data_IF_315018525119
#
_entry.id   IF_315018525119
#
_cell.length_a   1.000
_cell.length_b   1.000
_cell.length_c   1.000
_cell.angle_alpha   90.00
_cell.angle_beta   90.00
_cell.angle_gamma   90.00
#
_symmetry.space_group_name_H-M   'P 1'
#
loop_
_entity.id
_entity.type
_entity.pdbx_description
1 polymer ?
#
# COMPACT_ATOMS: atom_id res chain seq x y z
N UNK A 1 29.28 12.05 -10.29
CA UNK A 1 28.20 11.99 -11.26
C UNK A 1 27.07 10.58 -11.16
N UNK A 2 28.31 9.45 -10.82
CA UNK A 2 27.75 7.70 -11.63
C UNK A 2 26.80 7.65 -9.89
N UNK A 3 27.62 8.14 -8.33
CA UNK A 3 27.06 8.30 -7.08
C UNK A 3 25.70 9.16 -7.06
N UNK A 4 25.57 10.15 -7.43
CA UNK A 4 24.43 10.94 -7.31
C UNK A 4 23.24 10.52 -7.86
N UNK A 5 23.25 9.93 -8.81
CA UNK A 5 22.56 9.02 -9.63
C UNK A 5 22.52 7.98 -9.17
N UNK A 6 23.05 7.20 -8.09
CA UNK A 6 22.81 6.05 -7.27
C UNK A 6 21.89 7.21 -6.02
N UNK A 7 22.22 7.59 -5.63
CA UNK A 7 21.07 8.34 -4.61
C UNK A 7 20.23 8.85 -5.29
N UNK A 8 19.68 9.59 -6.29
CA UNK A 8 18.74 10.23 -6.92
C UNK A 8 17.65 8.24 -6.89
N UNK A 9 17.95 7.69 -7.28
CA UNK A 9 17.68 6.29 -7.99
C UNK A 9 17.44 5.54 -7.02
N UNK A 10 18.18 6.01 -5.91
CA UNK A 10 17.38 5.26 -4.23
C UNK A 10 16.35 6.36 -3.36
N UNK A 11 15.78 6.72 -4.46
CA UNK A 11 14.65 7.73 -3.81
C UNK A 11 13.29 7.18 -4.61
N UNK A 12 13.58 6.23 -5.79
CA UNK A 12 12.27 6.61 -6.63
C UNK A 12 11.42 5.47 -6.52
N UNK A 13 10.11 5.03 -6.39
CA UNK A 13 9.07 4.23 -6.28
C UNK A 13 9.75 2.31 -6.21
N UNK A 14 9.07 1.81 -5.05
CA UNK A 14 9.56 0.73 -4.60
C UNK A 14 9.80 -0.38 -5.87
N UNK A 15 8.99 0.03 -6.70
CA UNK A 15 9.30 -1.39 -8.21
C UNK A 15 10.47 -0.57 -9.17
N UNK A 16 10.73 0.91 -9.12
CA UNK A 16 12.15 1.04 -9.86
C UNK A 16 13.36 0.97 -8.39
N UNK A 17 13.32 0.84 -7.34
CA UNK A 17 14.21 0.61 -6.30
C UNK A 17 14.39 -1.03 -6.30
N UNK A 18 13.26 -1.74 -6.69
CA UNK A 18 13.22 -3.46 -6.70
C UNK A 18 13.79 -3.83 -8.03
N UNK A 19 13.74 -2.75 -9.02
CA UNK A 19 14.43 -3.28 -10.71
C UNK A 19 15.78 -3.05 -10.54
N UNK A 20 16.29 -2.00 -9.40
CA UNK A 20 17.81 -1.66 -9.07
C UNK A 20 18.49 -2.50 -8.27
N UNK A 21 17.65 -3.03 -6.90
CA UNK A 21 17.96 -3.77 -6.05
C UNK A 21 18.13 -5.16 -6.88
N UNK A 22 17.50 -5.71 -8.01
CA UNK A 22 17.97 -6.69 -8.43
C UNK A 22 19.49 -6.52 -9.58
N UNK A 23 19.26 -5.21 -10.27
CA UNK A 23 20.33 -4.97 -10.67
C UNK A 23 21.57 -5.18 -9.74
N UNK A 24 22.08 -4.92 -8.55
CA UNK A 24 22.91 -5.03 -7.62
C UNK A 24 22.84 -6.15 -7.04
N UNK A 25 21.85 -7.13 -6.54
CA UNK A 25 22.25 -8.72 -6.06
C UNK A 25 22.47 -9.18 -7.18
N UNK A 26 22.27 -9.63 -8.32
CA UNK A 26 22.56 -9.96 -9.74
C UNK A 26 24.11 -9.06 -9.98
N UNK A 27 24.39 -7.97 -10.11
CA UNK A 27 25.64 -7.56 -10.35
C UNK A 27 27.16 -8.18 -9.67
N UNK A 28 26.18 -8.05 -8.16
CA UNK A 28 26.94 -8.77 -6.88
C UNK A 28 27.41 -10.09 -7.01
N UNK A 29 26.36 -11.16 -7.32
CA UNK A 29 26.45 -12.79 -6.96
C UNK A 29 26.18 -13.15 -8.51
N UNK A 30 25.88 -12.58 -9.33
CA UNK A 30 25.77 -13.27 -11.10
C UNK A 30 26.63 -12.22 -12.11
N UNK A 31 26.94 -12.84 -13.39
CA UNK A 31 27.60 -12.24 -14.46
C UNK A 31 26.65 -11.53 -15.15
N UNK A 32 25.29 -11.42 -14.90
CA UNK A 32 24.29 -10.99 -15.60
C UNK A 32 23.56 -9.58 -15.42
N UNK A 33 24.66 -8.90 -16.62
CA UNK A 33 24.20 -7.44 -16.80
C UNK A 33 23.20 -6.94 -17.10
N UNK A 34 21.98 -6.83 -16.82
CA UNK A 34 20.67 -6.39 -17.60
C UNK A 34 19.97 -5.12 -17.00
N UNK A 35 19.94 -4.28 -18.04
CA UNK A 35 19.43 -2.40 -18.22
C UNK A 35 18.28 -2.92 -16.83
N UNK A 36 18.00 -1.56 -16.03
CA UNK A 36 17.13 -1.12 -15.10
C UNK A 36 15.51 -1.50 -15.48
N UNK A 37 15.85 -1.35 -17.06
CA UNK A 37 13.89 -1.25 -17.71
C UNK A 37 13.64 -2.64 -18.15
N UNK A 38 15.19 -3.95 -18.16
CA UNK A 38 15.16 -5.05 -18.20
C UNK A 38 14.42 -6.15 -17.39
N UNK A 39 14.81 -5.41 -15.92
CA UNK A 39 14.35 -6.06 -14.91
C UNK A 39 12.92 -5.74 -14.61
N UNK A 40 12.56 -4.90 -14.77
CA UNK A 40 11.16 -3.66 -14.41
C UNK A 40 10.15 -5.28 -15.59
N UNK A 41 10.56 -5.67 -17.22
CA UNK A 41 9.53 -6.05 -17.34
C UNK A 41 9.98 -7.47 -17.15
N UNK A 42 11.16 -8.01 -16.92
CA UNK A 42 11.20 -9.56 -16.55
C UNK A 42 10.39 -9.64 -14.80
N UNK A 43 10.08 -8.69 -13.89
CA UNK A 43 9.10 -8.56 -13.14
C UNK A 43 7.00 -8.43 -13.59
N UNK A 44 7.12 -7.86 -15.11
CA UNK A 44 5.74 -7.69 -15.29
C UNK A 44 5.42 -8.95 -15.96
N UNK A 45 6.46 -9.71 -16.07
CA UNK A 45 5.81 -11.14 -16.23
C UNK A 45 5.10 -12.11 -15.87
N UNK A 46 5.62 -12.58 -14.48
CA UNK A 46 4.64 -12.76 -13.42
C UNK A 46 3.67 -12.04 -12.91
N UNK A 47 3.84 -10.65 -13.00
CA UNK A 47 2.89 -10.17 -12.29
C UNK A 47 1.77 -10.32 -13.06
N UNK A 48 1.37 -9.98 -14.46
CA UNK A 48 0.97 -10.12 -15.57
C UNK A 48 -0.12 -11.38 -15.56
N UNK A 49 0.68 -12.79 -15.58
CA UNK A 49 0.25 -14.02 -15.00
C UNK A 49 -0.17 -14.24 -14.13
N UNK A 50 -0.10 -13.66 -12.53
CA UNK A 50 -0.67 -14.04 -11.53
C UNK A 50 -2.16 -12.94 -11.45
N UNK A 51 -2.37 -12.06 -12.73
CA UNK A 51 -3.45 -11.03 -13.02
C UNK A 51 -4.08 -11.63 -13.25
N UNK A 52 -3.77 -12.39 -14.29
CA UNK A 52 -4.85 -13.53 -15.24
C UNK A 52 -5.69 -14.41 -14.52
N UNK A 53 -5.24 -14.87 -12.84
CA UNK A 53 -6.53 -15.73 -12.36
C UNK A 53 -7.65 -14.71 -12.01
N UNK A 54 -8.31 -15.64 -11.80
CA UNK A 54 -9.94 -14.62 -12.04
C UNK A 54 -11.08 -14.99 -10.78
N UNK A 55 -10.33 -16.00 -10.10
CA UNK A 55 -10.70 -16.22 -8.68
C UNK A 55 -9.65 -15.92 -7.34
N UNK A 56 -10.60 -15.32 -6.63
CA UNK A 56 -10.22 -14.82 -5.16
C UNK A 56 -9.53 -16.13 -4.72
N UNK A 57 -10.15 -17.44 -4.81
CA UNK A 57 -10.48 -18.62 -3.40
C UNK A 57 -8.99 -19.15 -4.17
N UNK A 58 -8.88 -18.93 -5.46
CA UNK A 58 -7.37 -19.68 -6.25
C UNK A 58 -5.84 -18.75 -5.65
N UNK A 59 -5.89 -17.38 -4.99
CA UNK A 59 -5.07 -16.17 -4.65
C UNK A 59 -4.83 -16.93 -3.52
N UNK A 60 -5.78 -17.46 -2.54
CA UNK A 60 -5.89 -17.28 -0.86
C UNK A 60 -4.84 -17.85 -0.30
N UNK A 61 -4.36 -19.35 -0.86
CA UNK A 61 -3.37 -19.75 -0.15
C UNK A 61 -2.03 -19.54 -0.89
N UNK A 62 -1.28 -19.17 -1.88
CA UNK A 62 -0.90 -18.65 -1.77
C UNK A 62 -0.25 -17.28 -1.47
N UNK A 63 -1.60 -16.12 -1.25
CA UNK A 63 -1.58 -15.10 -0.37
C UNK A 63 -1.16 -15.51 1.04
N UNK A 64 -1.55 -16.40 2.03
CA UNK A 64 -1.16 -17.17 2.92
C UNK A 64 0.21 -17.57 2.66
N UNK A 65 0.80 -18.44 2.20
CA UNK A 65 2.40 -18.38 2.24
C UNK A 65 2.78 -17.12 2.22
N UNK A 66 2.55 -16.33 0.93
CA UNK A 66 3.09 -14.82 1.15
C UNK A 66 2.74 -14.33 2.62
N UNK A 67 1.74 -14.27 3.36
CA UNK A 67 1.92 -13.35 4.52
C UNK A 67 3.18 -13.65 5.82
N UNK A 68 2.91 -15.47 5.49
CA UNK A 68 3.62 -16.21 6.72
C UNK A 68 4.96 -15.58 6.30
N UNK A 69 5.71 -15.76 4.80
CA UNK A 69 6.91 -15.04 4.45
C UNK A 69 7.10 -14.10 5.04
N UNK A 70 6.19 -13.05 4.58
CA UNK A 70 6.08 -11.38 4.91
C UNK A 70 6.51 -11.78 6.88
N UNK A 71 5.82 -11.80 7.21
CA UNK A 71 6.04 -12.25 9.05
C UNK A 71 7.50 -12.47 9.14
N UNK A 72 7.63 -13.80 8.58
CA UNK A 72 9.57 -13.68 8.98
C UNK A 72 10.22 -12.93 8.98
N UNK A 73 9.80 -12.32 7.19
CA UNK A 73 10.83 -11.43 7.04
C UNK A 73 10.73 -9.82 8.07
N UNK A 74 9.43 -9.39 8.40
CA UNK A 74 9.31 -8.26 9.63
C UNK A 74 10.07 -9.03 10.78
N UNK A 75 10.20 -10.62 11.09
CA UNK A 75 10.72 -10.11 12.50
C UNK A 75 11.94 -10.15 12.20
N UNK A 76 12.76 -10.47 11.10
CA UNK A 76 14.15 -10.48 11.43
C UNK A 76 14.37 -8.66 10.98
N UNK A 77 13.73 -7.90 9.88
CA UNK A 77 13.59 -6.50 10.30
C UNK A 77 13.59 -5.90 11.50
N UNK A 78 12.65 -6.39 12.23
CA UNK A 78 12.59 -6.23 13.82
C UNK A 78 13.45 -6.57 14.49
N UNK A 79 14.28 -7.31 14.12
CA UNK A 79 15.10 -7.77 15.30
C UNK A 79 16.54 -7.19 14.46
N UNK A 80 16.75 -6.15 14.02
CA UNK A 80 17.73 -5.35 13.28
C UNK A 80 17.67 -4.29 14.08
N UNK A 81 15.98 -3.69 13.96
CA UNK A 81 16.22 -2.47 14.55
C UNK A 81 16.13 -2.49 15.96
N UNK A 82 16.16 -3.61 16.53
CA UNK A 82 16.18 -3.60 18.41
C UNK A 82 17.69 -4.28 18.59
N UNK A 83 18.80 -4.15 17.45
CA UNK A 83 20.08 -4.46 17.78
C UNK A 83 21.13 -3.93 17.94
N UNK A 84 20.69 -2.55 17.56
CA UNK A 84 21.22 -1.41 17.98
C UNK A 84 20.70 -0.37 18.37
N UNK A 85 20.78 -0.14 19.97
CA UNK A 85 20.16 1.05 20.13
C UNK A 85 21.15 2.08 20.32
N UNK A 86 20.23 3.23 19.86
CA UNK A 86 20.26 4.64 19.53
C UNK A 86 19.37 5.38 20.92
N UNK A 87 20.26 5.88 21.93
CA UNK A 87 19.51 6.26 23.42
C UNK A 87 18.48 7.29 22.82
N UNK A 88 17.30 6.70 23.32
CA UNK A 88 15.94 7.01 23.37
C UNK A 88 15.77 8.64 23.14
N UNK A 89 16.58 8.99 24.67
CA UNK A 89 16.45 10.65 24.79
C UNK A 89 17.09 11.68 23.95
N UNK A 90 17.91 11.13 22.72
CA UNK A 90 18.62 11.91 21.95
C UNK A 90 17.17 12.41 20.52
N UNK A 91 16.42 11.36 21.04
CA UNK A 91 15.66 11.90 19.76
C UNK A 91 14.05 12.50 20.23
N UNK A 92 13.53 13.47 19.65
CA UNK A 92 12.40 13.96 19.96
C UNK A 92 10.87 13.36 19.84
N UNK A 93 10.24 13.46 21.16
CA UNK A 93 9.62 12.49 21.74
C UNK A 93 7.83 12.93 20.67
N UNK A 94 8.17 14.27 19.86
CA UNK A 94 6.63 14.79 19.72
C UNK A 94 7.24 15.14 18.51
N UNK A 95 6.61 15.11 16.81
CA UNK A 95 6.74 15.27 15.89
C UNK A 95 6.24 16.84 15.71
N UNK A 96 6.53 17.34 14.74
CA UNK A 96 6.32 18.75 14.44
C UNK A 96 4.80 18.56 13.61
N UNK A 97 4.22 19.56 14.39
CA UNK A 97 2.47 19.81 14.09
C UNK A 97 2.50 19.83 12.07
N UNK A 98 3.22 20.64 11.82
CA UNK A 98 3.23 20.53 10.32
C UNK A 98 3.02 19.10 9.45
N UNK A 99 3.91 18.08 10.05
CA UNK A 99 3.72 17.05 9.68
C UNK A 99 2.34 15.99 10.03
N UNK A 100 1.40 16.40 10.37
CA UNK A 100 0.33 16.06 11.29
C UNK A 100 -0.45 15.20 9.81
N UNK A 101 -1.06 16.37 8.78
CA UNK A 101 -1.27 16.07 8.03
C UNK A 101 -0.85 14.94 6.86
N UNK A 102 0.11 15.17 6.52
CA UNK A 102 1.12 14.14 5.76
C UNK A 102 1.00 12.70 6.77
N UNK A 103 1.16 12.31 7.85
CA UNK A 103 0.90 11.49 9.15
C UNK A 103 -0.86 10.80 8.52
N UNK A 104 -1.72 12.04 8.85
CA UNK A 104 -3.04 11.69 8.96
C UNK A 104 -3.00 10.58 7.21
N UNK A 105 -3.02 10.93 6.03
CA UNK A 105 -2.90 10.69 4.67
C UNK A 105 -2.04 8.90 4.79
N UNK A 106 -1.28 9.12 5.48
CA UNK A 106 -0.09 8.07 5.38
C UNK A 106 -0.99 6.52 6.21
N UNK A 107 -1.55 7.18 7.20
CA UNK A 107 -2.44 6.38 8.19
C UNK A 107 -3.76 5.63 7.55
N UNK A 108 -4.30 6.25 6.91
CA UNK A 108 -5.47 6.34 6.03
C UNK A 108 -5.58 5.47 5.07
N UNK A 109 -4.46 5.90 4.35
CA UNK A 109 -3.65 4.49 3.22
C UNK A 109 -3.19 3.46 3.91
N UNK A 110 -2.52 3.29 5.28
CA UNK A 110 -2.70 2.18 5.60
C UNK A 110 -3.08 1.38 6.07
N UNK A 111 -4.47 1.35 6.75
CA UNK A 111 -5.75 0.55 6.85
C UNK A 111 -6.68 0.58 5.60
N UNK A 112 -6.20 1.06 4.35
CA UNK A 112 -6.99 0.92 3.28
C UNK A 112 -7.43 -0.51 2.49
N UNK A 113 -8.71 -0.95 3.28
CA UNK A 113 -8.81 -2.66 2.58
C UNK A 113 -10.34 -2.09 2.31
N UNK A 114 -10.82 -1.40 2.74
CA UNK A 114 -12.58 -1.20 2.59
C UNK A 114 -13.23 -2.01 1.03
N UNK A 115 -12.41 -1.40 -0.22
CA UNK A 115 -13.12 -2.50 -1.54
C UNK A 115 -12.93 -3.83 -1.14
N UNK A 116 -11.94 -4.48 -0.56
CA UNK A 116 -11.82 -5.85 -0.48
C UNK A 116 -12.73 -6.42 0.72
N UNK A 117 -12.96 -5.95 1.35
CA UNK A 117 -14.18 -5.95 2.63
C UNK A 117 -15.15 -7.37 2.30
N UNK A 118 -16.00 -6.30 1.21
CA UNK A 118 -17.31 -7.23 0.85
C UNK A 118 -17.33 -8.26 0.23
N UNK A 119 -16.00 -8.51 -0.88
CA UNK A 119 -15.93 -9.78 -1.69
C UNK A 119 -15.59 -10.98 -0.63
N UNK A 120 -14.84 -10.27 0.40
CA UNK A 120 -13.53 -11.30 0.98
C UNK A 120 -15.23 -12.03 1.78
N UNK A 121 -16.07 -11.01 2.65
CA UNK A 121 -16.82 -11.92 2.82
C UNK A 121 -17.62 -12.29 2.41
N UNK A 122 -18.24 -12.42 1.70
CA UNK A 122 -18.77 -13.19 0.48
C UNK A 122 -18.49 -14.28 -0.32
N UNK A 123 -16.89 -14.53 -0.21
CA UNK A 123 -16.16 -15.76 -0.12
C UNK A 123 -15.87 -16.47 1.27
N UNK A 124 -16.19 -16.30 2.51
CA UNK A 124 -16.20 -17.43 3.16
C UNK A 124 -17.15 -18.44 3.72
N UNK A 125 -16.45 -19.13 4.51
CA UNK A 125 -17.48 -20.08 4.24
C UNK A 125 -18.72 -19.85 5.16
N UNK A 126 -18.63 -18.95 6.06
CA UNK A 126 -19.80 -18.60 7.58
C UNK A 126 -19.09 -17.13 7.55
N UNK A 127 -19.90 -16.34 6.44
CA UNK A 127 -19.69 -14.45 6.89
C UNK A 127 -19.98 -14.15 7.80
N UNK A 128 -20.97 -14.20 8.44
CA UNK A 128 -21.71 -13.87 9.87
C UNK A 128 -20.19 -13.79 10.94
N UNK A 129 -19.66 -14.71 10.60
CA UNK A 129 -17.98 -14.76 11.81
C UNK A 129 -17.37 -13.24 11.32
N UNK A 130 -17.51 -12.69 10.04
CA UNK A 130 -16.66 -11.89 9.31
C UNK A 130 -16.93 -10.51 10.41
N UNK A 131 -17.96 -9.86 10.98
CA UNK A 131 -18.15 -8.84 11.55
C UNK A 131 -18.84 -9.35 12.88
N UNK A 132 -18.56 -10.33 13.23
CA UNK A 132 -18.69 -10.69 15.12
C UNK A 132 -17.74 -9.56 15.66
N UNK A 133 -17.68 -9.17 17.20
CA UNK A 133 -17.20 -8.77 18.08
C UNK A 133 -15.37 -9.05 17.41
N UNK A 134 -15.29 -10.40 17.68
CA UNK A 134 -13.92 -10.99 17.90
C UNK A 134 -13.51 -11.65 16.24
N UNK A 135 -14.42 -11.48 15.14
CA UNK A 135 -14.54 -11.53 14.02
C UNK A 135 -13.22 -11.45 13.31
N UNK A 136 -13.64 -12.14 12.36
CA UNK A 136 -11.52 -12.10 11.55
C UNK A 136 -11.34 -10.42 10.96
N UNK A 137 -12.56 -10.02 10.73
CA UNK A 137 -12.22 -7.92 10.53
C UNK A 137 -11.71 -7.44 11.78
N UNK A 138 -12.28 -7.46 12.73
CA UNK A 138 -11.68 -6.71 14.11
C UNK A 138 -10.35 -7.43 14.44
N UNK A 139 -10.41 -8.67 14.37
CA UNK A 139 -8.72 -9.43 14.77
C UNK A 139 -7.92 -8.86 13.87
N UNK A 140 -8.06 -9.06 12.79
CA UNK A 140 -7.43 -8.76 11.34
C UNK A 140 -7.00 -7.27 11.70
N UNK A 141 -7.35 -6.30 11.58
CA UNK A 141 -6.98 -4.55 12.06
C UNK A 141 -6.24 -4.64 13.08
N UNK A 142 -6.72 -5.44 13.96
CA UNK A 142 -5.94 -4.95 15.91
C UNK A 142 -4.42 -5.84 15.50
N UNK A 143 -4.62 -6.85 14.71
CA UNK A 143 -2.81 -7.29 14.57
C UNK A 143 -2.34 -6.40 13.60
N UNK A 144 -2.94 -6.05 12.60
CA UNK A 144 -2.19 -4.83 11.46
C UNK A 144 -1.96 -3.92 12.35
N UNK A 145 -2.28 -3.26 13.31
CA UNK A 145 -2.58 -2.36 14.22
C UNK A 145 -1.25 -2.17 15.22
N UNK A 146 -0.94 -3.52 15.74
CA UNK A 146 0.29 -3.57 16.66
C UNK A 146 1.67 -3.99 15.84
N UNK A 147 1.46 -4.62 14.53
CA UNK A 147 2.32 -4.44 13.78
C UNK A 147 3.09 -3.06 13.22
N UNK A 148 2.06 -2.15 12.99
CA UNK A 148 2.25 -0.94 12.62
C UNK A 148 3.00 0.20 13.72
N UNK A 149 2.22 -0.23 14.73
CA UNK A 149 2.59 0.57 16.00
C UNK A 149 4.29 -0.03 16.46
N UNK A 150 4.19 -0.92 16.26
CA UNK A 150 5.87 -1.69 17.18
C UNK A 150 6.66 -1.83 15.63
N UNK A 151 6.79 -1.90 14.83
CA UNK A 151 7.41 -1.13 13.29
C UNK A 151 7.72 0.38 13.35
N UNK A 152 7.17 1.24 13.20
CA UNK A 152 6.64 2.40 13.10
C UNK A 152 7.41 3.06 14.08
N UNK A 153 7.37 2.65 15.45
CA UNK A 153 7.91 2.78 17.08
C UNK A 153 9.60 2.08 16.74
N UNK A 154 9.99 1.32 16.76
CA UNK A 154 11.36 0.92 16.89
C UNK A 154 11.91 1.45 15.35
N UNK A 155 11.34 1.95 14.43
CA UNK A 155 11.74 2.16 13.15
C UNK A 155 12.43 3.62 13.42
N UNK A 156 11.39 4.26 14.24
CA UNK A 156 11.90 6.00 14.46
C UNK A 156 12.73 5.69 15.51
N UNK A 157 13.05 4.75 16.56
CA UNK A 157 13.83 5.34 17.69
C UNK A 157 15.06 4.39 16.88
N UNK A 158 15.64 3.78 16.19
CA UNK A 158 16.65 3.54 15.34
C UNK A 158 17.43 4.49 14.14
N UNK A 159 16.57 5.02 14.01
CA UNK A 159 16.59 6.38 12.68
C UNK A 159 16.84 7.15 12.80
N UNK A 160 15.63 7.51 13.84
CA UNK A 160 15.08 9.19 13.47
C UNK A 160 14.68 9.66 12.16
N UNK A 161 15.62 10.61 12.11
CA UNK A 161 15.10 11.68 10.92
C UNK A 161 15.58 11.31 9.95
N UNK A 162 16.68 10.25 9.95
CA UNK A 162 17.26 9.88 8.29
C UNK A 162 16.44 8.72 7.91
N UNK A 163 15.23 8.59 8.34
CA UNK A 163 14.38 7.27 8.00
C UNK A 163 13.92 7.77 6.57
N UNK A 164 13.80 6.37 5.54
CA UNK A 164 14.03 6.85 4.13
C UNK A 164 12.33 6.47 3.73
N UNK A 165 11.81 6.30 2.57
CA UNK A 165 10.58 6.14 2.14
C UNK A 165 9.86 5.06 2.55
N UNK A 166 10.92 4.03 2.91
CA UNK A 166 10.27 2.47 3.50
C UNK A 166 12.03 2.00 4.25
N UNK A 167 11.24 1.78 5.36
CA UNK A 167 12.53 0.94 5.86
C UNK A 167 13.13 0.32 5.59
N UNK A 168 12.88 -0.69 3.94
CA UNK A 168 13.35 -2.17 3.71
C UNK A 168 15.12 -1.03 3.48
N UNK A 169 15.04 0.73 2.72
CA UNK A 169 15.80 0.79 1.91
C UNK A 169 17.32 1.71 3.47
N UNK A 170 16.95 1.87 4.98
CA UNK A 170 17.70 1.49 5.53
C UNK A 170 18.56 0.19 6.09
N UNK A 171 18.18 -0.54 5.85
CA UNK A 171 18.76 -1.98 6.03
C UNK A 171 20.23 -2.05 5.23
N UNK A 172 21.00 -2.23 6.41
CA UNK A 172 22.29 -2.25 5.47
C UNK A 172 22.69 -3.23 4.23
N UNK A 173 23.77 -3.12 3.08
CA UNK A 173 23.49 -3.59 2.14
C UNK A 173 24.59 -4.96 2.19
N UNK A 174 24.32 -5.90 3.24
CA UNK A 174 25.01 -7.36 2.82
C UNK A 174 24.01 -8.01 2.35
N UNK A 175 24.90 -9.20 1.58
CA UNK A 175 23.96 -10.07 1.06
C UNK A 175 22.51 -11.19 1.39
N UNK A 176 22.79 -11.06 2.79
CA UNK A 176 21.98 -11.22 3.92
C UNK A 176 20.36 -10.09 3.98
N UNK A 177 20.54 -9.07 3.99
CA UNK A 177 19.64 -8.05 3.82
C UNK A 177 19.20 -7.89 2.36
N UNK A 178 19.76 -8.19 1.55
CA UNK A 178 19.26 -7.75 -0.05
C UNK A 178 18.61 -9.48 -0.29
N UNK A 179 18.84 -10.54 0.45
CA UNK A 179 17.49 -11.75 -0.05
C UNK A 179 16.06 -11.26 0.80
N UNK A 180 16.36 -10.78 2.16
CA UNK A 180 15.26 -10.29 2.88
C UNK A 180 14.21 -9.07 1.74
N UNK A 181 15.02 -8.45 1.24
CA UNK A 181 14.24 -6.97 0.79
C UNK A 181 13.78 -8.21 -0.53
N UNK A 182 14.39 -8.92 -1.37
CA UNK A 182 13.84 -10.03 -1.88
C UNK A 182 12.13 -10.85 -2.09
N UNK A 183 12.85 -11.62 -0.72
CA UNK A 183 11.50 -12.07 0.07
C UNK A 183 9.98 -10.94 0.09
N UNK A 184 10.71 -9.53 0.52
CA UNK A 184 9.28 -8.69 0.49
C UNK A 184 8.11 -8.37 -0.66
N UNK A 185 9.65 -8.01 -1.60
CA UNK A 185 8.92 -7.90 -2.91
C UNK A 185 8.11 -8.93 -3.49
N UNK A 186 8.72 -10.48 -3.45
CA UNK A 186 8.03 -11.29 -3.66
C UNK A 186 6.52 -11.65 -3.32
N UNK A 187 6.63 -11.66 -1.83
CA UNK A 187 5.36 -10.99 -1.11
C UNK A 187 4.77 -10.08 -2.00
N UNK A 188 4.90 -8.87 -2.33
CA UNK A 188 4.06 -7.35 -2.40
C UNK A 188 3.78 -8.34 -4.35
N UNK A 189 4.20 -8.78 -4.92
CA UNK A 189 3.83 -9.18 -6.21
C UNK A 189 2.86 -10.13 -5.66
N UNK A 190 2.51 -11.41 -4.56
CA UNK A 190 1.41 -12.15 -4.57
C UNK A 190 0.44 -11.24 -4.37
N UNK A 191 0.68 -10.09 -3.62
CA UNK A 191 -0.51 -9.35 -3.02
C UNK A 191 -1.02 -8.49 -3.94
N UNK A 192 -0.44 -7.99 -4.82
CA UNK A 192 -1.20 -6.99 -6.33
C UNK A 192 -2.09 -7.88 -6.81
N UNK A 193 -2.07 -8.68 -7.46
CA UNK A 193 -3.49 -9.99 -7.65
C UNK A 193 -4.85 -9.51 -6.57
N UNK A 194 -4.67 -9.38 -5.52
CA UNK A 194 -5.70 -9.63 -4.85
C UNK A 194 -6.22 -7.96 -4.47
N UNK A 195 -5.34 -6.84 -5.06
CA UNK A 195 -5.82 -5.50 -4.65
C UNK A 195 -6.65 -5.51 -6.10
N UNK A 196 -5.91 -5.89 -7.18
CA UNK A 196 -6.26 -6.19 -8.63
C UNK A 196 -7.59 -6.52 -8.62
N UNK A 197 -8.35 -7.46 -8.17
CA UNK A 197 -9.61 -8.39 -8.34
C UNK A 197 -10.39 -7.38 -8.10
N UNK A 198 -10.80 -6.46 -7.16
CA UNK A 198 -11.82 -5.94 -7.18
C UNK A 198 -12.13 -4.76 -8.22
N UNK A 199 -10.99 -4.23 -8.69
CA UNK A 199 -11.88 -3.33 -9.49
C UNK A 199 -11.77 -4.26 -11.14
N UNK A 200 -11.21 -5.41 -11.31
CA UNK A 200 -11.40 -6.17 -12.48
C UNK A 200 -12.96 -7.17 -12.23
N UNK A 201 -13.15 -7.30 -10.99
CA UNK A 201 -14.69 -7.80 -11.25
C UNK A 201 -15.41 -6.81 -11.60
N UNK A 202 -15.74 -6.15 -11.17
CA UNK A 202 -16.51 -4.50 -11.53
C UNK A 202 -16.74 -4.39 -12.63
N UNK A 203 -15.46 -4.11 -13.39
CA UNK A 203 -14.94 -4.28 -15.26
C UNK A 203 -15.46 -5.48 -15.86
N UNK A 204 -15.41 -6.86 -15.10
CA UNK A 204 -15.91 -8.36 -15.56
C UNK A 204 -17.62 -7.91 -15.90
N UNK A 205 -17.79 -7.69 -14.55
CA UNK A 205 -19.49 -7.71 -14.61
C UNK A 205 -20.20 -6.76 -15.92
N UNK A 206 -19.53 -5.38 -15.59
CA UNK A 206 -19.89 -4.29 -16.90
C UNK A 206 -19.82 -4.81 -18.39
N UNK A 207 -18.67 -5.61 -18.89
CA UNK A 207 -18.30 -6.63 -19.95
C UNK A 207 -19.37 -7.49 -20.28
N UNK A 208 -19.97 -8.60 -18.80
CA UNK A 208 -20.91 -9.12 -19.32
C UNK A 208 -22.22 -8.92 -19.74
N UNK A 209 -22.23 -7.53 -19.18
CA UNK A 209 -23.63 -6.99 -19.43
C UNK A 209 -23.94 -6.30 -21.00
N UNK A 210 -22.85 -5.66 -21.07
CA UNK A 210 -22.72 -4.73 -22.61
C UNK A 210 -21.99 -5.73 -24.12
N UNK A 211 -21.45 -6.87 -23.47
CA UNK A 211 -21.09 -6.93 -24.80
C UNK A 211 -21.19 -8.58 -25.28
N UNK A 212 -21.40 -8.65 -26.78
CA UNK A 212 -21.51 -10.33 -26.99
C UNK A 212 -20.58 -11.46 -26.77
N UNK A 213 -21.25 -12.75 -26.21
CA UNK A 213 -20.37 -13.40 -25.53
C UNK A 213 -18.91 -14.00 -25.92
N UNK A 214 -18.91 -13.90 -27.23
CA UNK A 214 -18.02 -14.38 -28.32
C UNK A 214 -16.96 -13.77 -28.25
N UNK A 215 -16.79 -12.26 -27.93
CA UNK A 215 -16.35 -11.16 -27.34
C UNK A 215 -15.47 -10.67 -26.05
N UNK A 216 -16.60 -12.17 -25.42
CA UNK A 216 -16.30 -10.91 -23.91
C UNK A 216 -14.91 -11.39 -23.22
N UNK A 217 -14.25 -12.55 -23.35
CA UNK A 217 -13.13 -13.19 -22.92
C UNK A 217 -12.01 -12.70 -23.35
N UNK A 218 -12.13 -12.57 -24.43
CA UNK A 218 -10.92 -11.56 -25.22
C UNK A 218 -10.63 -10.04 -24.59
N UNK A 219 -12.01 -9.14 -24.53
CA UNK A 219 -12.02 -8.26 -23.93
C UNK A 219 -11.50 -8.34 -22.72
N UNK A 220 -12.19 -9.41 -21.72
CA UNK A 220 -11.70 -9.58 -20.54
C UNK A 220 -10.32 -9.07 -19.84
N UNK A 221 -9.29 -10.07 -20.76
CA UNK A 221 -7.91 -10.25 -21.00
C UNK A 221 -7.33 -9.05 -21.14
N UNK A 222 -7.78 -8.61 -22.10
CA UNK A 222 -7.49 -6.87 -22.98
C UNK A 222 -7.39 -5.73 -21.75
N UNK A 223 -8.62 -5.83 -21.11
CA UNK A 223 -8.75 -4.75 -20.43
C UNK A 223 -7.53 -4.90 -18.90
N UNK A 224 -7.75 -6.67 -18.64
CA UNK A 224 -6.57 -6.91 -17.40
C UNK A 224 -5.35 -6.29 -17.87
N UNK A 225 -4.63 -6.95 -18.74
CA UNK A 225 -3.50 -6.29 -19.37
C UNK A 225 -3.13 -4.88 -19.46
N UNK A 226 -3.79 -4.24 -19.94
CA UNK A 226 -3.87 -2.65 -20.12
C UNK A 226 -3.87 -1.85 -18.80
N UNK A 227 -4.81 -2.99 -17.53
CA UNK A 227 -4.55 -2.21 -17.05
C UNK A 227 -3.63 -2.21 -16.03
N UNK A 228 -2.52 -3.51 -15.74
CA UNK A 228 -1.51 -3.99 -15.37
C UNK A 228 -0.28 -2.82 -15.71
N UNK A 229 -0.32 -2.71 -17.55
CA UNK A 229 0.51 -1.50 -18.03
C UNK A 229 0.63 -0.11 -17.23
N UNK A 230 -0.84 -0.01 -17.36
CA UNK A 230 -1.19 1.37 -16.71
C UNK A 230 -0.93 1.57 -15.47
N UNK A 231 -0.48 1.12 -14.62
CA UNK A 231 -0.04 0.98 -13.19
C UNK A 231 1.11 0.55 -12.91
N UNK A 232 1.95 0.02 -14.17
CA UNK A 232 3.22 -0.04 -14.20
C UNK A 232 3.64 1.59 -14.78
N UNK A 233 2.86 2.05 -15.89
CA UNK A 233 3.61 3.12 -16.34
C UNK A 233 3.52 4.67 -15.16
N UNK A 234 2.50 4.15 -14.49
CA UNK A 234 1.81 5.07 -13.87
C UNK A 234 3.09 5.31 -12.19
N UNK A 235 3.53 3.83 -12.10
CA UNK A 235 4.71 3.67 -10.89
C UNK A 235 6.13 4.11 -11.36
N UNK A 236 6.34 4.76 -12.29
CA UNK A 236 7.46 5.04 -13.13
C UNK A 236 7.61 6.48 -12.85
N UNK A 237 6.60 6.93 -12.79
CA UNK A 237 6.23 8.50 -12.62
C UNK A 237 6.24 8.87 -11.69
N UNK A 238 6.21 8.21 -10.23
CA UNK A 238 6.58 8.36 -9.03
C UNK A 238 7.59 8.56 -8.38
N UNK A 239 8.43 9.43 -7.80
CA UNK A 239 9.58 9.89 -7.68
C UNK A 239 9.75 10.06 -6.26
N UNK A 240 8.53 10.23 -5.01
CA UNK A 240 8.66 10.14 -3.66
C UNK A 240 7.10 9.27 -3.12
N UNK A 241 7.83 7.55 -3.02
CA UNK A 241 6.38 7.06 -2.43
C UNK A 241 5.74 8.02 -1.26
N UNK A 242 6.34 8.12 -0.40
CA UNK A 242 5.25 8.41 0.91
C UNK A 242 4.60 9.68 0.58
N UNK A 243 5.29 10.45 -0.14
CA UNK A 243 4.29 11.59 -0.19
C UNK A 243 3.37 11.49 -1.42
N UNK A 244 3.29 10.53 -2.27
CA UNK A 244 2.19 9.60 -2.91
C UNK A 244 1.07 9.03 -2.47
N UNK A 245 1.56 7.93 -1.60
CA UNK A 245 0.81 7.29 -0.19
C UNK A 245 0.53 8.39 0.40
N UNK A 246 0.74 9.61 0.83
CA UNK A 246 0.24 10.57 1.64
C UNK A 246 -1.17 11.10 0.93
N UNK A 247 -0.92 11.31 -0.11
CA UNK A 247 -1.80 11.99 -1.21
C UNK A 247 -3.00 11.13 -1.43
N UNK A 248 -2.68 9.90 -2.03
CA UNK A 248 -4.00 8.67 -1.84
C UNK A 248 -4.83 8.37 -0.91
N UNK A 249 -4.01 8.17 0.41
CA UNK A 249 -4.97 8.25 1.59
C UNK A 249 -5.96 9.56 2.30
N UNK A 250 -4.80 10.70 1.82
CA UNK A 250 -6.35 11.70 2.38
C UNK A 250 -7.16 11.90 0.93
N UNK A 251 -7.30 11.90 -0.29
CA UNK A 251 -7.90 11.93 -1.19
C UNK A 251 -8.72 10.21 -1.20
N UNK A 252 -8.76 9.71 -1.53
CA UNK A 252 -9.21 8.54 -1.89
C UNK A 252 -9.95 7.91 -0.28
N UNK A 253 -8.77 7.74 0.63
CA UNK A 253 -9.27 6.78 1.93
C UNK A 253 -9.54 7.60 2.65
N UNK A 254 -9.65 8.65 2.93
CA UNK A 254 -10.90 10.00 3.47
C UNK A 254 -12.15 9.79 3.12
N UNK A 255 -12.49 9.69 1.67
CA UNK A 255 -14.00 9.86 1.29
C UNK A 255 -14.04 8.41 1.25
N UNK A 256 -13.50 7.31 0.99
CA UNK A 256 -14.17 5.82 0.82
C UNK A 256 -14.05 5.09 2.73
N UNK A 257 -13.43 5.77 3.90
CA UNK A 257 -13.57 5.00 4.80
C UNK A 257 -14.13 6.47 5.72
N UNK A 258 -14.47 7.29 5.64
CA UNK A 258 -14.68 8.57 6.67
C UNK A 258 -16.16 9.29 6.06
N UNK A 259 -16.11 9.75 4.90
CA UNK A 259 -17.01 10.24 3.83
C UNK A 259 -18.50 9.18 3.58
N UNK A 260 -18.27 7.85 3.00
CA UNK A 260 -19.05 7.06 2.60
C UNK A 260 -19.99 6.29 3.30
N UNK A 261 -19.09 5.71 4.02
CA UNK A 261 -20.00 4.78 5.28
C UNK A 261 -20.70 5.68 6.07
N UNK A 262 -20.18 6.99 7.10
CA UNK A 262 -21.02 7.59 7.44
C UNK A 262 -22.52 8.05 6.63
N UNK A 263 -22.15 8.60 5.60
CA UNK A 263 -23.34 8.87 5.01
C UNK A 263 -24.38 8.15 4.53
N UNK A 264 -24.31 6.46 4.57
CA UNK A 264 -25.02 5.82 3.70
C UNK A 264 -25.76 5.27 5.46
N UNK A 265 -24.54 5.14 6.19
CA UNK A 265 -25.39 5.36 7.69
C UNK A 265 -26.23 6.12 8.14
N UNK A 266 -26.08 7.00 7.68
CA UNK A 266 -26.85 8.46 7.89
C UNK A 266 -28.20 8.18 7.15
N UNK A 267 -28.19 8.14 6.26
CA UNK A 267 -28.95 8.18 5.06
C UNK A 267 -30.30 6.74 5.20
N UNK A 268 -29.66 5.38 5.88
CA UNK A 268 -30.33 4.39 6.22
C UNK A 268 -30.93 4.92 7.43
N UNK A 269 -30.60 5.50 8.51
CA UNK A 269 -31.78 5.57 9.36
C UNK A 269 -32.51 6.74 9.05
N UNK A 270 -32.12 7.56 8.59
CA UNK A 270 -33.20 8.60 8.26
C UNK A 270 -34.26 8.02 7.38
N UNK A 271 -33.88 7.15 6.03
CA UNK A 271 -35.05 6.24 5.71
C UNK A 271 -36.04 5.54 6.45
N UNK A 272 -35.33 5.29 7.90
CA UNK A 272 -36.33 4.18 8.69
C UNK A 272 -36.78 5.20 9.82
N UNK A 273 -36.76 6.26 9.51
CA UNK A 273 -37.15 7.44 10.44
C UNK A 273 -36.68 7.13 12.27
N UNK A 274 -35.54 6.34 12.51
CA UNK A 274 -35.05 6.20 13.37
C UNK A 274 -33.77 7.29 13.64
N UNK A 275 -33.77 7.93 13.31
CA UNK A 275 -32.78 9.01 13.41
C UNK A 275 -32.09 9.46 14.89
N UNK A 276 -31.72 9.28 15.43
CA UNK A 276 -30.89 9.68 16.83
C UNK A 276 -29.68 10.33 16.75
N UNK A 277 -29.79 11.69 17.87
CA UNK A 277 -28.80 12.78 18.28
C UNK A 277 -27.52 12.46 17.97
N UNK A 278 -27.49 10.92 18.62
CA UNK A 278 -26.19 10.15 18.75
C UNK A 278 -25.55 9.76 17.25
N UNK A 279 -26.26 9.09 16.82
CA UNK A 279 -25.92 8.70 15.53
C UNK A 279 -25.58 10.47 14.68
N UNK A 280 -26.29 11.24 14.85
CA UNK A 280 -26.26 11.88 13.47
C UNK A 280 -24.97 12.82 14.16
N UNK A 281 -24.99 13.45 15.47
CA UNK A 281 -23.20 13.74 15.47
C UNK A 281 -22.58 13.18 15.57
N UNK A 282 -22.42 11.93 15.89
CA UNK A 282 -21.11 10.65 15.34
C UNK A 282 -20.14 11.10 14.20
N UNK A 283 -21.82 10.77 13.28
CA UNK A 283 -21.42 10.49 11.81
C UNK A 283 -20.71 11.94 11.13
N UNK A 284 -21.75 12.91 11.50
CA UNK A 284 -21.10 14.67 10.98
C UNK A 284 -19.73 14.83 11.51
N UNK A 285 -19.28 14.24 12.89
CA UNK A 285 -18.08 14.48 13.56
C UNK A 285 -17.03 13.69 12.58
N UNK A 286 -17.10 12.07 12.40
CA UNK A 286 -16.12 11.55 11.27
C UNK A 286 -16.12 11.88 9.70
N UNK A 287 -16.93 12.58 9.24
CA UNK A 287 -17.17 13.72 8.11
C UNK A 287 -16.84 14.80 8.12
N UNK A 288 -16.48 15.77 9.03
CA UNK A 288 -15.81 16.90 8.95
C UNK A 288 -14.25 16.51 9.77
N UNK A 289 -14.38 15.70 10.26
CA UNK A 289 -12.66 15.07 10.35
C UNK A 289 -12.05 14.85 8.71
N UNK A 290 -12.51 14.00 8.44
CA UNK A 290 -12.39 13.38 6.72
C UNK A 290 -12.32 14.89 6.09
N UNK A 291 -12.91 15.75 5.72
CA UNK A 291 -12.93 17.00 5.29
C UNK A 291 -11.73 17.51 5.71
N UNK A 292 -11.79 17.79 6.96
CA UNK A 292 -10.45 18.57 7.05
C UNK A 292 -9.02 17.62 7.16
N UNK A 293 -8.86 16.27 7.21
CA UNK A 293 -7.93 15.47 6.63
C UNK A 293 -7.72 15.99 5.15
N UNK A 294 -8.66 15.82 4.31
CA UNK A 294 -8.69 15.60 2.99
C UNK A 294 -7.95 17.37 2.63
N UNK A 295 -8.57 17.88 2.77
CA UNK A 295 -7.79 19.56 2.92
C UNK A 295 -6.57 19.82 3.22
N UNK A 296 -6.04 19.24 4.23
CA UNK A 296 -5.22 19.50 5.08
C UNK A 296 -3.76 18.87 4.61
N UNK A 297 -4.04 17.50 4.51
CA UNK A 297 -3.25 16.10 3.89
C UNK A 297 -3.26 16.46 2.11
N UNK A 298 -4.29 16.83 1.28
CA UNK A 298 -3.76 17.12 0.13
C UNK A 298 -3.05 18.07 -0.10
N UNK A 299 -2.99 19.37 0.69
CA UNK A 299 -2.61 20.89 0.38
C UNK A 299 -0.40 20.64 0.94
N UNK A 300 -0.45 19.64 1.90
CA UNK A 300 0.44 19.11 2.55
C UNK A 300 1.69 18.36 1.43
N UNK A 301 0.72 17.35 0.93
CA UNK A 301 1.59 16.38 -0.14
C UNK A 301 1.92 17.24 -1.42
N UNK A 302 1.12 18.47 -1.79
CA UNK A 302 0.86 19.08 -3.14
C UNK A 302 1.85 19.62 -2.80
N UNK A 303 2.04 20.75 -2.02
CA UNK A 303 3.35 21.81 -1.67
C UNK A 303 4.56 20.94 -1.85
N UNK A 304 4.52 19.61 -0.92
CA UNK A 304 6.00 19.23 -0.91
C UNK A 304 6.27 18.07 -1.97
N UNK A 305 5.28 17.99 -2.78
CA UNK A 305 6.02 17.32 -4.21
C UNK A 305 6.20 18.08 -5.11
N UNK A 306 5.44 19.71 -5.13
CA UNK A 306 5.87 20.80 -5.60
C UNK A 306 7.17 21.40 -5.52
N UNK A 307 7.28 21.16 -4.19
CA UNK A 307 8.62 21.84 -3.88
C UNK A 307 10.16 20.63 -4.36
N UNK A 308 9.63 19.24 -4.13
CA UNK A 308 10.46 18.26 -4.81
C UNK A 308 10.70 18.15 -6.17
N UNK A 309 9.79 18.70 -6.86
CA UNK A 309 9.38 18.54 -8.42
C UNK A 309 10.43 20.26 -8.89
N UNK A 310 9.87 21.17 -7.97
CA UNK A 310 10.29 22.37 -8.29
C UNK A 310 11.97 22.44 -8.36
N UNK A 311 12.90 21.62 -7.39
CA UNK A 311 14.26 22.38 -7.21
C UNK A 311 15.20 21.74 -8.56
N UNK A 312 15.61 22.69 -9.21
CA UNK A 312 16.91 22.39 -10.24
C UNK A 312 17.70 21.84 -9.47
N UNK A 313 18.23 20.12 -10.19
CA UNK A 313 19.27 19.64 -9.64
C UNK A 313 20.38 20.69 -10.09
N UNK A 314 21.04 21.29 -9.25
CA UNK A 314 22.22 22.62 -9.00
C UNK A 314 23.73 21.30 -8.09
#
# INVERSE_FOLDING_TARGET
MADNLKQVSQKLCPKVHFSFLCVQFFDQTSWIRISQAGWIALLLVPICALCTIRELKQLAPLAGVANVVYLIALAIVMQNLLSTSVPSWSLPAVGELRNLPLFFGTVMFAFEGVAVVLPIENQMSDPIHFITRSGVLNTSCFLVLIAYMTVGFFGYLRFGNDVLDTITLNLPQTNFYQTIKLMFVACIMVSYPLQFYVPMERAEKWIHRKVAPEKQEKLIYTVRMVTVLLTCMLAELIPHLALFISLVGSVAGSFLTLVFPPMIELLCYYARDELTWWVWTRNIALMLVAVIGFATGTYASLVDIIKAFGKPDV
#
